data_IF_036187584792
#
_entry.id   IF_036187584792
#
_cell.length_a   1.000
_cell.length_b   1.000
_cell.length_c   1.000
_cell.angle_alpha   90.00
_cell.angle_beta   90.00
_cell.angle_gamma   90.00
#
_symmetry.space_group_name_H-M   'P 1'
#
loop_
_entity.id
_entity.type
_entity.pdbx_description
1 polymer ?
#
# COMPACT_ATOMS: atom_id res chain seq x y z
N UNK A 1 15.26 -3.14 -2.20
CA UNK A 1 14.33 -1.55 -1.53
C UNK A 1 13.48 -1.56 -1.36
N UNK A 2 12.08 -2.03 -2.56
CA UNK A 2 10.34 -2.03 -2.19
C UNK A 2 10.09 -3.32 -1.15
N UNK A 3 10.69 -4.17 -1.71
CA UNK A 3 10.64 -5.56 -1.35
C UNK A 3 11.29 -5.62 0.00
N UNK A 4 12.63 -5.02 0.29
CA UNK A 4 13.29 -4.99 1.70
C UNK A 4 12.73 -4.39 3.10
N UNK A 5 12.23 -3.00 2.88
CA UNK A 5 10.96 -2.60 3.73
C UNK A 5 9.71 -3.45 4.27
N UNK A 6 9.42 -3.90 3.15
CA UNK A 6 7.89 -5.03 3.40
C UNK A 6 8.01 -6.60 3.46
N UNK A 7 9.47 -6.35 2.89
CA UNK A 7 9.76 -8.41 3.15
C UNK A 7 10.55 -8.87 4.77
N UNK A 8 11.65 -7.71 4.45
CA UNK A 8 12.36 -7.96 6.19
C UNK A 8 11.71 -7.11 6.86
N UNK A 9 10.74 -7.17 7.79
CA UNK A 9 10.96 -7.03 9.21
C UNK A 9 11.15 -7.85 9.70
N UNK A 10 12.45 -8.00 10.49
CA UNK A 10 12.71 -9.48 11.73
C UNK A 10 11.76 -8.65 13.15
N UNK A 11 10.79 -9.09 13.35
CA UNK A 11 10.84 -8.58 14.77
C UNK A 11 11.30 -8.24 15.70
N UNK A 12 12.00 -7.79 16.26
CA UNK A 12 13.05 -7.58 17.27
C UNK A 12 13.09 -9.06 18.02
N UNK A 13 14.72 -9.16 17.86
CA UNK A 13 15.42 -10.46 18.42
C UNK A 13 15.07 -10.64 20.09
N UNK A 14 13.64 -9.98 20.69
CA UNK A 14 13.35 -10.21 22.20
C UNK A 14 12.13 -11.01 22.38
N UNK A 15 11.63 -11.60 20.42
CA UNK A 15 10.17 -12.63 21.03
C UNK A 15 11.04 -13.75 20.98
N UNK A 16 11.77 -14.14 21.67
CA UNK A 16 11.66 -15.65 22.15
C UNK A 16 10.56 -15.94 23.05
N UNK A 17 9.41 -15.95 22.45
CA UNK A 17 7.92 -16.36 23.27
C UNK A 17 7.20 -16.90 22.87
N UNK A 18 7.17 -18.21 23.54
CA UNK A 18 5.69 -19.22 23.25
C UNK A 18 4.89 -19.57 22.35
N UNK A 19 4.07 -20.97 22.76
CA UNK A 19 3.54 -21.73 21.83
C UNK A 19 1.88 -20.90 21.49
N UNK A 20 1.41 -19.70 22.12
CA UNK A 20 0.36 -18.88 22.63
C UNK A 20 0.25 -17.22 22.36
N UNK A 21 1.15 -16.61 21.53
CA UNK A 21 1.44 -15.12 21.48
C UNK A 21 0.07 -14.61 20.60
N UNK A 22 -0.29 -13.94 21.48
CA UNK A 22 -1.72 -13.33 20.28
C UNK A 22 -1.03 -12.68 19.30
N UNK A 23 -2.06 -12.68 18.02
CA UNK A 23 -1.37 -12.74 16.26
C UNK A 23 -1.01 -11.54 16.30
N UNK A 24 -0.08 -11.10 15.82
CA UNK A 24 0.71 -9.20 15.10
C UNK A 24 -0.30 -8.83 14.21
N UNK A 25 -1.06 -7.31 15.16
CA UNK A 25 -2.23 -6.96 13.98
C UNK A 25 -1.41 -5.68 13.14
N UNK A 26 -2.38 -5.62 12.01
CA UNK A 26 -1.54 -4.84 11.00
C UNK A 26 -3.03 -4.59 10.23
N UNK A 27 -3.26 -3.36 10.48
CA UNK A 27 -4.17 -2.47 9.54
C UNK A 27 -3.46 -1.77 8.42
N UNK A 28 -4.02 -1.87 7.23
CA UNK A 28 -3.63 -1.23 6.08
C UNK A 28 -4.34 -0.22 5.56
N UNK A 29 -4.64 0.95 4.78
CA UNK A 29 -5.30 1.49 4.18
C UNK A 29 -4.58 1.54 2.72
N UNK A 30 -5.18 0.95 1.23
CA UNK A 30 -4.41 1.54 0.51
C UNK A 30 -5.38 2.58 -0.43
N UNK A 31 -4.61 3.69 -0.23
CA UNK A 31 -5.27 4.60 -0.57
C UNK A 31 -4.95 5.08 -2.96
N UNK A 32 -5.55 4.63 -4.03
CA UNK A 32 -5.36 4.62 -4.86
C UNK A 32 -5.53 5.88 -6.01
N UNK A 33 -4.56 6.55 -6.40
CA UNK A 33 -5.19 7.29 -7.21
C UNK A 33 -5.57 6.65 -9.06
N UNK A 34 -7.04 7.66 -8.60
CA UNK A 34 -7.93 7.03 -10.05
C UNK A 34 -8.30 8.10 -11.08
N UNK A 35 -7.07 9.35 -11.04
CA UNK A 35 -6.74 9.82 -12.41
C UNK A 35 -6.37 9.49 -13.19
N UNK A 36 -7.29 10.68 -14.18
CA UNK A 36 -6.95 10.39 -15.82
C UNK A 36 -5.55 10.06 -16.34
N UNK A 37 -4.30 10.86 -15.43
CA UNK A 37 -3.26 10.26 -15.99
C UNK A 37 -2.56 9.31 -15.36
N UNK A 38 -3.12 8.00 -14.72
CA UNK A 38 -2.68 7.00 -14.54
C UNK A 38 -3.18 6.17 -15.46
N UNK A 39 -4.37 6.41 -16.13
CA UNK A 39 -4.78 5.66 -17.51
C UNK A 39 -5.55 4.28 -17.01
N UNK A 40 -6.21 3.80 -17.36
CA UNK A 40 -7.51 2.73 -16.99
C UNK A 40 -6.80 1.79 -17.06
N UNK A 41 -6.02 0.98 -18.10
CA UNK A 41 -5.30 -0.19 -18.28
C UNK A 41 -4.61 -0.15 -16.91
N UNK A 42 -3.55 0.83 -16.53
CA UNK A 42 -2.38 1.02 -15.44
C UNK A 42 -2.98 0.76 -14.15
N UNK A 43 -4.04 1.68 -14.21
CA UNK A 43 -5.38 1.30 -12.92
C UNK A 43 -5.35 -0.27 -12.42
N UNK A 44 -6.10 -0.62 -13.79
CA UNK A 44 -6.22 -1.93 -13.68
C UNK A 44 -4.77 -3.17 -13.31
N UNK A 45 -3.71 -2.98 -13.39
CA UNK A 45 -2.77 -3.29 -13.14
C UNK A 45 -1.97 -3.50 -11.32
N UNK A 46 -2.59 -1.87 -11.09
CA UNK A 46 -2.36 -1.64 -9.78
C UNK A 46 -3.20 -1.97 -8.76
N UNK A 47 -4.46 -2.18 -9.24
CA UNK A 47 -5.51 -3.23 -8.62
C UNK A 47 -5.02 -4.38 -8.22
N UNK A 48 -4.10 -5.62 -9.32
CA UNK A 48 -3.78 -6.63 -9.05
C UNK A 48 -2.48 -6.70 -8.81
N UNK A 49 -1.91 -5.78 -8.92
CA UNK A 49 -0.93 -5.57 -7.84
C UNK A 49 -0.89 -5.46 -6.21
N UNK A 50 -1.48 -4.76 -5.91
CA UNK A 50 -2.41 -4.12 -4.46
C UNK A 50 -2.52 -5.72 -4.56
N UNK A 51 -3.53 -6.40 -4.88
CA UNK A 51 -4.37 -7.41 -4.33
C UNK A 51 -3.22 -8.88 -4.48
N UNK A 52 -2.14 -8.37 -4.92
CA UNK A 52 -0.86 -9.60 -4.71
C UNK A 52 0.20 -8.87 -3.53
N UNK A 53 0.01 -7.95 -3.49
CA UNK A 53 0.79 -7.11 -2.66
C UNK A 53 -0.09 -8.18 -0.97
N UNK A 54 -1.05 -7.53 -0.66
CA UNK A 54 -2.50 -8.14 0.45
C UNK A 54 -1.88 -9.66 0.79
N UNK A 55 -1.71 -10.35 -0.36
CA UNK A 55 -1.59 -11.92 0.01
C UNK A 55 -0.21 -12.65 0.35
N UNK A 56 0.46 -11.45 1.00
CA UNK A 56 2.13 -11.44 1.21
C UNK A 56 1.97 -11.86 2.99
N UNK A 57 1.32 -11.19 3.29
CA UNK A 57 0.97 -11.11 4.63
C UNK A 57 0.94 -12.69 5.12
N UNK A 58 0.14 -13.30 4.52
CA UNK A 58 -0.12 -14.78 4.51
C UNK A 58 1.12 -15.42 4.75
N UNK A 59 1.89 -15.24 3.58
CA UNK A 59 3.36 -15.70 3.30
C UNK A 59 3.95 -15.56 4.83
N UNK A 60 3.99 -14.31 4.65
CA UNK A 60 4.83 -13.89 5.94
C UNK A 60 4.76 -14.43 7.44
N UNK A 61 3.71 -14.15 7.68
CA UNK A 61 3.35 -15.45 8.81
C UNK A 61 3.62 -16.88 8.57
N UNK A 62 3.37 -17.38 7.64
CA UNK A 62 3.86 -18.65 7.85
C UNK A 62 5.40 -19.29 8.11
N UNK A 63 5.79 -18.06 7.44
CA UNK A 63 7.60 -18.16 7.55
C UNK A 63 8.33 -17.42 8.79
N UNK A 64 7.73 -16.82 9.15
CA UNK A 64 8.43 -16.17 10.41
C UNK A 64 7.85 -17.41 11.36
N UNK A 65 6.93 -18.73 11.67
CA UNK A 65 6.09 -19.20 12.56
C UNK A 65 5.44 -18.39 13.79
N UNK A 66 4.36 -17.22 13.07
CA UNK A 66 4.04 -16.34 13.59
C UNK A 66 2.60 -16.05 13.36
N UNK A 67 2.00 -15.79 14.59
CA UNK A 67 0.24 -15.54 13.81
C UNK A 67 0.24 -14.23 13.84
N UNK A 68 -0.47 -13.94 12.60
CA UNK A 68 -0.71 -12.32 11.83
C UNK A 68 -1.82 -12.51 11.63
N UNK A 69 -2.38 -11.10 12.11
CA UNK A 69 -4.11 -10.76 11.57
C UNK A 69 -3.76 -9.28 10.79
N UNK A 70 -3.76 -9.64 9.51
CA UNK A 70 -3.82 -8.51 8.62
C UNK A 70 -5.15 -8.44 7.94
N UNK A 71 -5.42 -6.76 8.03
CA UNK A 71 -6.77 -6.32 7.43
C UNK A 71 -6.80 -5.12 6.91
N UNK A 72 -7.32 -4.96 5.69
CA UNK A 72 -7.26 -4.19 4.46
C UNK A 72 -8.65 -3.31 4.32
N UNK A 73 -8.57 -2.15 3.79
CA UNK A 73 -9.30 -0.98 2.96
C UNK A 73 -8.64 -0.71 2.10
N UNK A 74 -9.59 -0.32 1.09
CA UNK A 74 -9.57 0.55 0.09
C UNK A 74 -10.34 1.88 0.41
N UNK A 75 -9.88 2.60 -0.55
CA UNK A 75 -9.91 4.35 -0.86
C UNK A 75 -9.01 4.44 -1.96
N UNK A 76 -10.13 5.29 -3.06
CA UNK A 76 -9.70 5.64 -4.37
C UNK A 76 -10.09 7.34 -4.28
N UNK A 77 -9.24 7.89 -5.29
CA UNK A 77 -9.22 9.68 -5.05
C UNK A 77 -9.24 9.42 -6.63
N UNK A 78 -10.04 10.93 -7.27
CA UNK A 78 -9.73 11.66 -8.46
C UNK A 78 -10.81 13.30 -8.08
N UNK A 79 -11.42 13.24 -8.37
CA UNK A 79 -11.90 14.83 -8.15
C UNK A 79 -12.42 14.75 -6.46
N UNK A 80 -12.87 13.87 -6.00
CA UNK A 80 -13.54 13.14 -4.51
C UNK A 80 -12.62 11.87 -4.52
N UNK A 81 -12.70 11.36 -3.42
CA UNK A 81 -12.26 10.62 -2.48
C UNK A 81 -13.46 9.48 -1.96
N UNK A 82 -13.62 8.19 -1.78
CA UNK A 82 -14.12 7.07 -2.15
C UNK A 82 -13.52 6.00 -0.95
N UNK A 83 -14.11 5.66 0.09
CA UNK A 83 -14.28 4.48 0.35
C UNK A 83 -14.96 3.22 -0.39
N UNK A 84 -13.92 2.78 -1.12
CA UNK A 84 -14.22 1.47 -1.74
C UNK A 84 -15.14 0.80 -0.97
N UNK A 85 -14.12 0.17 0.04
CA UNK A 85 -14.63 -0.95 0.78
C UNK A 85 -13.79 -0.80 2.40
N UNK A 86 -14.65 -1.54 3.75
CA UNK A 86 -13.26 -0.51 4.57
C UNK A 86 -12.89 -2.05 5.41
N UNK A 87 -12.30 -2.04 6.26
CA UNK A 87 -10.99 -3.02 6.62
C UNK A 87 -11.81 -4.89 6.74
N UNK A 88 -11.29 -5.45 5.78
CA UNK A 88 -11.57 -6.85 5.38
C UNK A 88 -10.57 -7.60 5.61
N UNK A 89 -10.72 -8.82 6.16
CA UNK A 89 -9.77 -9.67 6.04
C UNK A 89 -9.07 -10.06 4.43
N UNK A 90 -7.56 -10.68 4.65
CA UNK A 90 -7.31 -10.92 3.68
C UNK A 90 -8.12 -11.64 1.82
N UNK A 91 -8.38 -12.41 2.60
CA UNK A 91 -9.38 -13.31 1.36
C UNK A 91 -10.65 -12.52 0.73
N UNK A 92 -11.22 -11.37 1.49
CA UNK A 92 -11.81 -10.83 1.09
C UNK A 92 -11.45 -9.11 0.16
N UNK A 93 -10.69 -8.67 1.04
CA UNK A 93 -10.09 -7.39 0.54
C UNK A 93 -9.37 -7.76 -0.75
N UNK A 94 -8.29 -8.70 -1.00
CA UNK A 94 -7.88 -9.14 -2.11
C UNK A 94 -8.66 -9.05 -3.50
N UNK A 95 -10.33 -9.40 -3.49
CA UNK A 95 -11.06 -9.67 -4.29
C UNK A 95 -11.90 -8.35 -4.32
N UNK A 96 -12.19 -7.20 -3.48
CA UNK A 96 -12.94 -5.82 -3.52
C UNK A 96 -11.84 -4.98 -4.00
N UNK A 97 -10.50 -5.45 -3.77
CA UNK A 97 -9.56 -4.30 -4.54
C UNK A 97 -9.50 -4.44 -6.09
N UNK A 98 -10.08 -5.52 -6.46
CA UNK A 98 -10.23 -5.41 -8.31
C UNK A 98 -11.43 -5.24 -8.18
N UNK A 99 -12.26 -4.61 -7.44
CA UNK A 99 -13.69 -4.38 -8.25
C UNK A 99 -13.56 -2.75 -7.78
N UNK A 100 -12.56 -2.13 -7.07
CA UNK A 100 -12.63 -0.56 -7.67
C UNK A 100 -12.93 -0.11 -8.83
N UNK A 101 -13.11 0.81 -8.95
CA UNK A 101 -14.13 1.96 -10.37
C UNK A 101 -12.60 2.94 -10.67
N UNK A 102 -12.67 2.61 -11.87
CA UNK A 102 -11.63 3.57 -12.38
C UNK A 102 -12.69 5.33 -12.92
N UNK A 103 -12.48 6.57 -12.42
CA UNK A 103 -13.37 7.25 -13.30
C UNK A 103 -12.47 8.40 -13.44
N UNK A 104 -11.05 8.24 -13.56
CA UNK A 104 -10.40 9.12 -14.61
C UNK A 104 -10.15 10.36 -14.39
N UNK A 105 -10.74 11.52 -13.57
CA UNK A 105 -10.87 12.31 -13.75
C UNK A 105 -9.08 13.22 -13.29
N UNK A 106 -9.59 14.44 -12.48
CA UNK A 106 -8.69 14.76 -11.44
C UNK A 106 -7.77 14.58 -10.43
N UNK A 107 -6.40 15.09 -9.93
CA UNK A 107 -5.78 14.23 -8.59
C UNK A 107 -6.18 14.71 -7.14
N UNK A 108 -6.92 14.32 -6.62
CA UNK A 108 -7.45 15.25 -5.07
C UNK A 108 -7.17 14.05 -4.17
N UNK A 109 -5.24 14.11 -4.08
CA UNK A 109 -4.70 13.23 -2.76
C UNK A 109 -5.04 13.66 -1.44
N UNK A 110 -5.40 14.54 -1.65
CA UNK A 110 -5.63 15.25 -0.12
C UNK A 110 -6.96 14.72 0.30
N UNK A 111 -7.85 14.68 -0.38
CA UNK A 111 -9.15 13.50 0.01
C UNK A 111 -9.08 12.61 0.41
N UNK A 112 -8.14 11.77 -0.14
CA UNK A 112 -7.40 10.13 -0.13
C UNK A 112 -7.01 9.93 1.22
N UNK A 113 -6.26 10.76 1.40
CA UNK A 113 -5.37 10.77 2.29
C UNK A 113 -6.95 11.32 3.64
N UNK A 114 -7.43 12.09 4.12
CA UNK A 114 -8.75 12.34 5.05
C UNK A 114 -9.49 11.68 4.92
N UNK A 115 -9.34 10.73 3.91
CA UNK A 115 -10.81 9.53 4.04
C UNK A 115 -9.96 7.84 4.84
N UNK A 116 -8.77 7.93 4.23
CA UNK A 116 -7.92 7.17 4.97
C UNK A 116 -7.59 7.14 6.24
N UNK A 117 -7.59 8.82 7.00
CA UNK A 117 -7.35 9.19 8.36
C UNK A 117 -8.88 8.97 9.55
N UNK A 118 -10.28 9.35 8.27
CA UNK A 118 -11.42 8.83 8.85
C UNK A 118 -11.30 7.13 9.59
N UNK A 119 -10.99 6.31 8.27
CA UNK A 119 -11.00 4.78 7.92
C UNK A 119 -10.16 4.21 9.35
N UNK A 120 -8.98 4.93 9.26
CA UNK A 120 -7.86 4.34 10.43
C UNK A 120 -8.27 4.76 11.67
N UNK A 121 -9.31 6.08 11.71
CA UNK A 121 -9.34 6.62 12.94
C UNK A 121 -10.46 5.33 13.77
N UNK A 122 -11.64 5.33 12.93
CA UNK A 122 -12.45 4.08 13.11
C UNK A 122 -11.93 2.95 13.86
N UNK A 123 -11.09 1.79 13.76
CA UNK A 123 -10.89 1.02 13.83
C UNK A 123 -9.88 1.11 15.36
N UNK A 124 -9.13 2.61 15.74
CA UNK A 124 -8.51 2.77 16.88
C UNK A 124 -8.85 1.77 18.29
N UNK A 125 -10.28 2.05 18.23
CA UNK A 125 -10.66 1.35 19.62
C UNK A 125 -10.36 -0.03 19.66
N UNK A 126 -10.65 -0.56 18.36
CA UNK A 126 -11.11 -2.19 18.77
C UNK A 126 -9.29 -2.69 18.72
N UNK A 127 -8.25 -1.91 17.98
CA UNK A 127 -7.50 -2.20 17.51
C UNK A 127 -5.96 -1.29 17.75
N UNK A 128 -6.41 -0.83 19.02
CA UNK A 128 -5.31 -0.01 19.37
C UNK A 128 -3.61 0.45 19.19
N UNK A 129 -3.46 -1.54 19.47
CA UNK A 129 -1.86 -1.23 19.16
C UNK A 129 -1.02 -1.89 18.24
N UNK A 130 -2.38 -2.17 16.86
CA UNK A 130 -1.88 -3.06 15.62
C UNK A 130 -1.08 -1.84 14.88
N UNK A 131 -0.46 -2.58 14.16
CA UNK A 131 0.74 -1.38 13.21
C UNK A 131 -0.53 -1.11 12.29
N UNK A 132 -0.29 0.59 11.69
CA UNK A 132 -1.44 1.07 10.86
C UNK A 132 -0.35 1.39 10.09
N UNK A 133 -0.92 1.07 8.64
CA UNK A 133 -0.31 1.63 7.39
C UNK A 133 -1.33 2.37 6.16
N UNK A 134 -0.56 3.16 5.72
CA UNK A 134 -1.81 3.98 4.49
C UNK A 134 -0.43 3.68 3.55
N UNK A 135 -0.44 3.11 2.43
CA UNK A 135 -0.34 2.84 1.32
C UNK A 135 -0.85 3.74 -0.16
N UNK A 136 -0.21 4.83 -0.38
CA UNK A 136 -0.53 5.75 -1.06
C UNK A 136 -0.22 5.35 -2.55
N UNK A 137 -0.52 4.96 -3.46
CA UNK A 137 -0.41 4.85 -5.14
C UNK A 137 -0.92 5.97 -6.09
N UNK A 138 -0.03 7.07 -6.40
CA UNK A 138 0.01 7.68 -6.95
C UNK A 138 1.12 8.35 -7.83
N UNK A 139 1.13 9.09 -9.34
CA UNK A 139 1.27 9.56 -10.09
C UNK A 139 1.98 10.97 -9.90
N UNK A 140 1.62 11.46 -7.93
CA UNK A 140 2.61 12.59 -7.77
C UNK A 140 2.62 14.00 -7.87
N UNK A 141 1.20 14.25 -8.81
CA UNK A 141 0.50 15.20 -9.14
C UNK A 141 -0.42 16.11 -8.27
N UNK A 142 -0.17 15.84 -6.99
CA UNK A 142 -1.63 16.61 -6.53
C UNK A 142 -2.55 17.93 -6.92
N UNK A 143 -3.59 18.20 -6.92
CA UNK A 143 -3.94 19.28 -6.98
C UNK A 143 -3.63 20.72 -6.15
N UNK A 144 -3.26 19.85 -4.67
CA UNK A 144 -3.34 21.06 -4.04
C UNK A 144 -1.65 20.55 -2.98
N UNK A 145 -0.55 20.56 -3.06
CA UNK A 145 0.51 20.53 -2.45
C UNK A 145 0.59 20.65 -0.95
N UNK A 146 -0.24 21.36 -0.80
CA UNK A 146 -0.08 21.77 0.96
C UNK A 146 -1.39 21.51 1.25
N UNK A 147 -2.30 21.10 1.09
CA UNK A 147 -3.43 20.63 1.49
C UNK A 147 -2.86 18.54 1.83
N UNK A 148 -2.30 18.62 0.70
CA UNK A 148 -1.75 16.83 0.80
C UNK A 148 -0.98 16.85 1.55
N UNK A 149 0.45 17.48 2.01
CA UNK A 149 1.12 17.56 3.13
C UNK A 149 0.32 17.53 4.67
N UNK A 150 -0.40 18.62 4.70
CA UNK A 150 -1.41 18.85 5.70
C UNK A 150 -1.88 17.62 6.30
N UNK A 151 -2.46 16.72 5.54
CA UNK A 151 -3.54 15.54 5.67
C UNK A 151 -2.61 14.65 5.84
N UNK A 152 -1.35 14.20 5.52
CA UNK A 152 -0.48 13.57 5.49
C UNK A 152 0.17 14.12 7.05
N UNK A 153 0.31 15.12 7.41
CA UNK A 153 0.62 15.17 8.55
C UNK A 153 -0.08 15.12 10.01
N UNK A 154 -1.44 14.89 9.75
CA UNK A 154 -2.49 14.52 10.21
C UNK A 154 -2.53 13.19 10.24
N UNK A 155 -2.49 12.45 9.64
CA UNK A 155 -2.45 10.84 9.43
C UNK A 155 -1.02 10.40 10.32
N UNK A 156 0.00 11.12 9.91
CA UNK A 156 1.19 10.46 11.09
C UNK A 156 1.44 11.09 12.43
N UNK A 157 -0.06 11.50 12.74
CA UNK A 157 -0.03 12.46 14.28
C UNK A 157 -0.34 10.73 15.15
N UNK A 158 -1.56 9.60 14.57
CA UNK A 158 -2.08 8.51 14.92
C UNK A 158 -0.85 7.30 15.35
N UNK A 159 -0.89 6.95 16.52
CA UNK A 159 0.14 6.29 17.13
C UNK A 159 0.25 4.64 16.08
N UNK A 160 1.79 4.31 16.08
CA UNK A 160 1.94 3.26 15.22
C UNK A 160 1.68 3.10 13.84
N UNK A 161 1.08 4.47 13.38
CA UNK A 161 0.80 5.06 11.34
C UNK A 161 2.12 5.02 10.92
N UNK A 162 2.71 4.23 9.58
CA UNK A 162 3.09 4.78 8.99
C UNK A 162 2.54 4.87 7.54
N UNK A 163 3.05 5.96 6.74
CA UNK A 163 2.91 6.32 5.34
C UNK A 163 3.76 5.69 4.49
N UNK A 164 3.51 5.09 3.56
CA UNK A 164 4.28 4.35 2.15
C UNK A 164 3.94 5.18 1.00
N UNK A 165 4.69 5.73 -0.21
CA UNK A 165 4.25 6.44 -1.15
C UNK A 165 5.00 5.17 -1.79
N UNK A 166 4.15 5.08 -3.14
CA UNK A 166 4.63 4.61 -4.68
C UNK A 166 4.24 5.25 -5.29
N UNK A 167 4.99 6.05 -5.82
CA UNK A 167 5.25 7.05 -7.35
C UNK A 167 5.05 6.05 -8.20
N UNK A 168 4.24 6.89 -8.95
CA UNK A 168 4.19 5.95 -10.45
C UNK A 168 4.99 6.94 -11.62
N UNK A 169 5.40 6.51 -12.75
CA UNK A 169 6.32 7.38 -13.75
C UNK A 169 7.42 7.89 -13.23
N UNK A 170 7.87 8.62 -14.45
CA UNK A 170 9.12 9.20 -14.04
C UNK A 170 9.62 11.15 -13.54
N UNK A 171 8.01 11.47 -13.40
CA UNK A 171 8.80 12.64 -13.32
C UNK A 171 8.79 13.26 -11.55
N UNK A 172 10.13 13.58 -12.07
CA UNK A 172 10.67 14.36 -10.39
C UNK A 172 10.05 15.20 -9.73
N UNK A 173 9.10 16.00 -10.44
CA UNK A 173 8.29 17.59 -10.11
C UNK A 173 7.88 17.23 -9.01
N UNK A 174 7.36 15.88 -8.70
CA UNK A 174 6.56 15.27 -7.27
C UNK A 174 7.16 15.42 -6.54
N UNK A 175 8.06 14.35 -6.58
CA UNK A 175 9.11 13.47 -5.53
C UNK A 175 9.11 14.51 -4.16
N UNK A 176 9.29 15.70 -4.29
CA UNK A 176 9.69 16.39 -2.93
C UNK A 176 8.26 16.42 -2.12
N UNK A 177 7.35 16.76 -3.02
CA UNK A 177 5.59 16.31 -2.25
C UNK A 177 5.37 15.03 -1.79
N UNK A 178 6.17 13.69 -2.47
CA UNK A 178 5.77 12.59 -1.71
C UNK A 178 6.46 12.30 -0.57
N UNK A 179 7.91 13.05 -0.74
CA UNK A 179 8.85 12.97 0.29
C UNK A 179 8.17 13.19 1.85
N UNK A 180 7.60 14.26 1.69
CA UNK A 180 6.88 14.66 2.46
C UNK A 180 5.89 14.34 2.95
N UNK A 181 5.05 14.10 2.27
CA UNK A 181 4.00 12.60 2.62
C UNK A 181 4.48 11.63 3.33
N UNK A 182 5.16 10.82 2.91
CA UNK A 182 5.50 9.43 2.98
C UNK A 182 6.36 9.68 4.60
N UNK A 183 6.18 8.50 5.70
CA UNK A 183 6.97 8.48 6.71
C UNK A 183 8.69 8.71 6.79
N UNK A 184 9.23 9.11 7.75
CA UNK A 184 10.56 9.07 7.88
C UNK A 184 11.61 7.90 8.26
N UNK A 185 12.25 7.84 7.56
CA UNK A 185 13.11 8.89 6.64
C UNK A 185 12.73 8.40 5.42
N UNK A 186 12.45 9.81 4.49
CA UNK A 186 11.76 9.29 3.47
C UNK A 186 12.01 7.48 1.84
N UNK A 187 13.83 7.75 2.10
CA UNK A 187 14.13 6.89 1.25
C UNK A 187 13.69 5.31 2.02
N UNK A 188 13.09 5.16 3.06
CA UNK A 188 12.56 3.87 3.41
C UNK A 188 11.08 3.66 3.16
N UNK A 189 10.31 4.51 2.59
CA UNK A 189 8.81 5.02 2.60
C UNK A 189 8.42 5.85 1.11
N UNK A 190 8.99 5.89 0.59
CA UNK A 190 8.80 6.21 -1.18
C UNK A 190 9.47 5.02 -1.64
N UNK A 191 8.59 4.74 -2.53
CA UNK A 191 9.25 3.84 -3.58
C UNK A 191 9.02 4.62 -5.43
N UNK A 192 9.61 4.33 -6.40
CA UNK A 192 9.34 4.66 -7.25
C UNK A 192 9.16 3.45 -8.42
N UNK A 193 8.28 3.44 -9.25
CA UNK A 193 8.00 2.31 -9.90
C UNK A 193 7.64 3.23 -11.84
N UNK A 194 7.94 2.66 -12.68
CA UNK A 194 7.84 3.26 -14.13
C UNK A 194 6.34 3.51 -14.13
N UNK A 195 5.47 1.94 -13.83
CA UNK A 195 4.50 1.33 -14.58
C UNK A 195 3.45 0.87 -13.89
N UNK A 196 2.71 0.60 -13.13
CA UNK A 196 2.29 -0.24 -12.28
C UNK A 196 1.65 -1.53 -12.73
N UNK A 197 1.66 -1.73 -14.13
CA UNK A 197 2.45 -3.49 -14.56
C UNK A 197 3.83 -3.47 -14.44
N UNK A 198 4.46 -2.78 -13.79
CA UNK A 198 5.94 -3.20 -13.65
C UNK A 198 5.82 -3.51 -11.99
N UNK A 199 5.06 -2.67 -11.39
CA UNK A 199 4.55 -2.80 -9.33
C UNK A 199 4.22 -3.96 -9.46
N UNK A 200 2.90 -4.92 -10.30
CA UNK A 200 2.31 -6.14 -10.55
C UNK A 200 3.54 -7.02 -10.53
N UNK A 201 4.05 -7.23 -11.51
CA UNK A 201 5.24 -8.08 -11.72
C UNK A 201 6.45 -8.12 -10.21
N UNK A 202 6.90 -7.25 -10.10
CA UNK A 202 7.04 -6.89 -9.25
C UNK A 202 6.88 -7.81 -8.05
N UNK A 203 5.57 -7.36 -7.03
CA UNK A 203 5.15 -7.85 -6.05
C UNK A 203 4.83 -9.36 -6.55
N UNK A 204 4.47 -9.99 -7.59
CA UNK A 204 4.13 -11.25 -8.07
C UNK A 204 5.78 -12.13 -8.35
N UNK A 205 6.85 -11.53 -8.48
CA UNK A 205 8.27 -11.80 -8.50
C UNK A 205 8.26 -12.67 -6.76
N UNK A 206 8.05 -11.56 -6.02
CA UNK A 206 8.22 -11.44 -4.45
C UNK A 206 7.68 -12.29 -3.87
N UNK A 207 6.20 -12.28 -4.32
CA UNK A 207 4.98 -13.60 -3.78
C UNK A 207 5.70 -15.12 -3.94
N UNK A 208 6.50 -15.25 -5.17
CA UNK A 208 6.74 -16.36 -5.39
C UNK A 208 8.24 -16.81 -5.11
N UNK A 209 9.19 -15.51 -4.73
CA UNK A 209 10.27 -16.31 -3.64
C UNK A 209 10.05 -16.33 -2.40
N UNK A 210 8.86 -15.79 -2.28
CA UNK A 210 8.47 -15.80 -0.88
C UNK A 210 7.66 -17.30 -0.59
N UNK A 211 7.17 -18.06 -1.35
CA UNK A 211 6.05 -19.47 -1.13
C UNK A 211 7.64 -20.41 -1.95
N UNK A 212 8.61 -20.04 -2.53
CA UNK A 212 9.44 -21.05 -2.84
C UNK A 212 10.97 -20.37 -3.35
N UNK A 213 11.56 -20.75 -1.95
CA UNK A 213 13.01 -19.77 -1.71
C UNK A 213 13.93 -20.66 -2.49
N UNK A 214 15.11 -20.37 -3.23
CA UNK A 214 15.90 -20.83 -3.60
C UNK A 214 15.82 -21.04 -5.52
N UNK A 215 14.29 -20.87 -5.64
CA UNK A 215 13.85 -21.36 -7.08
C UNK A 215 13.69 -19.64 -7.26
N UNK A 216 14.69 -19.13 -8.39
CA UNK A 216 14.11 -17.99 -9.13
C UNK A 216 13.43 -17.98 -10.18
N UNK A 217 12.22 -17.37 -10.11
CA UNK A 217 11.24 -17.47 -11.23
C UNK A 217 11.60 -16.77 -12.07
N UNK A 218 11.84 -17.90 -13.41
CA UNK A 218 11.73 -16.87 -14.49
C UNK A 218 10.73 -16.65 -15.48
N UNK A 219 10.14 -15.45 -14.40
CA UNK A 219 9.40 -14.50 -15.23
C UNK A 219 9.77 -13.62 -16.10
N UNK A 220 9.72 -13.32 -17.24
CA UNK A 220 10.16 -12.38 -18.39
C UNK A 220 9.40 -11.37 -17.79
N UNK A 221 10.25 -10.22 -17.95
CA UNK A 221 9.64 -8.81 -17.78
C UNK A 221 8.49 -8.60 -18.54
N UNK A 222 7.13 -8.30 -18.59
CA UNK A 222 6.30 -8.46 -19.60
C UNK A 222 6.42 -7.11 -20.15
N UNK A 223 6.35 -7.64 -21.91
CA UNK A 223 6.03 -6.69 -22.74
C UNK A 223 4.99 -5.67 -22.35
N UNK A 224 5.16 -3.97 -22.64
CA UNK A 224 4.14 -3.33 -22.42
C UNK A 224 2.57 -3.82 -21.89
N UNK A 225 2.58 -4.29 -20.92
CA UNK A 225 0.95 -4.25 -20.94
C UNK A 225 0.04 -3.64 -21.17
N UNK A 226 0.35 -2.56 -20.93
CA UNK A 226 -0.39 -1.42 -21.15
C UNK A 226 0.10 -0.19 -22.58
N UNK A 227 -0.48 -0.15 -23.32
CA UNK A 227 0.27 0.75 -24.28
C UNK A 227 0.78 2.18 -23.67
#
# INVERSE_FOLDING_TARGET
MILDNFVRYQPDNQLRLAKRSPPIQEDTVIVMDASGSIGSCEFEQGKIAMSQMMKMCKVKAKKAGLSYDCRYAGVSFSNSATLDFNFSPINQASKKIRTVTYPGWGTNTHAGLEEAEKVIRAVLRDRKDARKMVFLVTDGQSNNKQKTIASAKKLKQIWNLKIFVVAVGNYINGIDEMAKVASYPPHRYVFRVEKLSKLKYIFELALQKMIHPGVWPTLKPPKSLCP
#
